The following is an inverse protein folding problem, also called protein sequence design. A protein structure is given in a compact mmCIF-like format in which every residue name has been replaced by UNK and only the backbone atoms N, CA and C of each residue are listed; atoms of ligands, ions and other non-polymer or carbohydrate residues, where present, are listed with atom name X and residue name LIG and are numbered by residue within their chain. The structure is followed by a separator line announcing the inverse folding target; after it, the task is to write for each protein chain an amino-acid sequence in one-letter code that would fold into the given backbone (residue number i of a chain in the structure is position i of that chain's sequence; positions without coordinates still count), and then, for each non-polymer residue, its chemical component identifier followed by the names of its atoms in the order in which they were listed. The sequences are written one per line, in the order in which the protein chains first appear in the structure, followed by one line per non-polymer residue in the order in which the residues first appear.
data_IF_564190895493
#
_entry.id   IF_564190895493
#
_cell.length_a   1.000
_cell.length_b   1.000
_cell.length_c   1.000
_cell.angle_alpha   90.00
_cell.angle_beta   90.00
_cell.angle_gamma   90.00
#
_symmetry.space_group_name_H-M   'P 1'
#
loop_
_entity.id
_entity.type
_entity.pdbx_description
1 polymer ?
#
# COMPACT_ATOMS: atom_id res chain seq x y z
N UNK A 1 12.39 -4.69 -10.69
CA UNK A 1 12.23 -4.68 -9.48
C UNK A 1 11.91 -6.49 -9.61
N UNK A 2 12.61 -7.59 -9.35
CA UNK A 2 12.27 -8.88 -9.20
C UNK A 2 10.86 -9.01 -9.00
N UNK A 3 10.21 -9.51 -9.53
CA UNK A 3 8.40 -10.28 -9.61
C UNK A 3 8.68 -11.07 -7.92
N UNK A 4 8.08 -11.15 -7.26
CA UNK A 4 7.31 -12.15 -6.05
C UNK A 4 7.24 -13.09 -7.15
N UNK A 5 8.28 -13.97 -7.18
CA UNK A 5 8.22 -15.56 -7.70
C UNK A 5 7.61 -16.69 -7.13
N UNK A 6 6.58 -16.43 -6.43
CA UNK A 6 6.19 -17.46 -5.60
C UNK A 6 4.73 -17.68 -6.34
N UNK A 7 4.09 -17.28 -6.95
CA UNK A 7 3.18 -17.82 -8.11
C UNK A 7 2.12 -17.62 -7.00
N UNK A 8 2.12 -17.20 -5.91
CA UNK A 8 0.27 -17.24 -5.11
C UNK A 8 0.05 -16.14 -5.12
N UNK A 9 0.50 -15.00 -6.18
CA UNK A 9 -0.49 -13.77 -6.28
C UNK A 9 -0.88 -13.87 -7.62
N UNK A 10 -1.71 -13.63 -8.31
CA UNK A 10 -1.61 -12.96 -9.62
C UNK A 10 -1.24 -11.78 -9.97
N UNK A 11 -0.25 -12.02 -11.32
CA UNK A 11 0.51 -10.21 -11.95
C UNK A 11 -0.13 -9.01 -11.51
N UNK A 12 -1.64 -9.44 -11.60
CA UNK A 12 -2.56 -8.00 -11.50
C UNK A 12 -2.51 -7.24 -9.97
N UNK A 13 -2.30 -7.93 -9.42
CA UNK A 13 -1.92 -7.75 -7.48
C UNK A 13 -0.89 -6.69 -7.50
N UNK A 14 0.24 -7.66 -7.88
CA UNK A 14 1.52 -7.53 -7.64
C UNK A 14 1.82 -5.67 -8.43
N UNK A 15 1.11 -5.68 -9.65
CA UNK A 15 1.14 -4.68 -10.73
C UNK A 15 0.41 -3.78 -9.75
N UNK A 16 -0.67 -3.59 -9.18
CA UNK A 16 -1.48 -2.79 -8.32
C UNK A 16 -0.99 -2.55 -7.06
N UNK A 17 -0.28 -3.42 -6.30
CA UNK A 17 0.55 -2.67 -4.96
C UNK A 17 1.18 -1.85 -5.00
N UNK A 18 2.44 -2.53 -6.61
CA UNK A 18 3.57 -2.00 -6.35
C UNK A 18 3.67 0.16 -7.12
N UNK A 19 2.41 -0.28 -7.77
CA UNK A 19 2.26 1.60 -8.56
C UNK A 19 1.90 2.22 -7.41
N UNK A 20 0.91 1.79 -5.95
CA UNK A 20 0.54 2.14 -4.96
C UNK A 20 1.81 2.60 -4.05
N UNK A 21 2.49 1.28 -3.86
CA UNK A 21 3.56 2.11 -2.90
C UNK A 21 5.07 2.77 -3.25
N UNK A 22 4.93 2.80 -5.19
CA UNK A 22 5.42 3.83 -5.62
C UNK A 22 4.85 5.36 -5.31
N UNK A 23 4.04 5.04 -5.95
CA UNK A 23 2.90 6.81 -5.51
C UNK A 23 3.33 7.47 -4.01
N UNK A 24 3.57 6.24 -2.99
CA UNK A 24 3.94 6.62 -1.64
C UNK A 24 5.25 7.22 -1.47
N UNK A 25 6.30 6.60 -2.14
CA UNK A 25 7.61 6.80 -2.31
C UNK A 25 8.33 8.41 -2.81
N UNK A 26 7.20 8.12 -3.73
CA UNK A 26 7.26 9.73 -4.51
C UNK A 26 6.83 11.11 -3.88
N UNK A 27 5.69 11.12 -2.81
CA UNK A 27 5.22 11.99 -1.93
C UNK A 27 6.62 12.01 -0.83
N UNK A 28 6.83 10.91 -0.40
CA UNK A 28 7.50 10.82 0.66
C UNK A 28 8.94 11.83 0.82
N UNK A 29 9.55 12.09 -0.41
CA UNK A 29 9.99 13.48 -0.80
C UNK A 29 9.49 14.44 0.00
N UNK A 30 8.83 14.82 0.20
CA UNK A 30 7.34 16.39 0.56
C UNK A 30 6.75 16.05 1.25
N UNK A 31 6.53 15.32 2.21
CA UNK A 31 6.20 14.60 3.81
C UNK A 31 6.78 14.09 4.37
N UNK A 32 7.16 15.00 5.74
CA UNK A 32 7.95 13.84 7.02
C UNK A 32 7.51 12.56 7.49
N UNK A 33 5.92 12.73 7.56
CA UNK A 33 4.84 11.91 8.30
C UNK A 33 3.65 11.11 7.22
N UNK A 34 3.36 10.49 7.52
CA UNK A 34 2.17 9.40 7.03
C UNK A 34 1.01 10.76 7.71
N UNK A 35 0.40 10.93 8.71
CA UNK A 35 -0.24 11.67 9.32
C UNK A 35 -0.63 13.02 8.26
N UNK A 36 0.90 13.53 8.45
CA UNK A 36 0.90 14.86 7.48
C UNK A 36 0.51 14.81 5.97
N UNK A 37 0.80 14.00 5.40
CA UNK A 37 0.11 13.39 4.26
C UNK A 37 -1.25 13.33 4.08
N UNK A 38 -1.66 12.36 4.84
CA UNK A 38 -3.11 12.52 5.00
C UNK A 38 -4.18 13.29 5.64
N UNK A 39 -3.19 14.24 6.59
CA UNK A 39 -3.70 16.02 6.53
C UNK A 39 -3.88 17.12 5.44
N UNK A 40 -2.58 16.82 4.63
CA UNK A 40 -2.77 17.53 2.97
C UNK A 40 -4.19 16.86 2.16
N UNK A 41 -4.13 15.67 2.21
CA UNK A 41 -5.02 15.42 1.36
C UNK A 41 -6.84 15.21 2.15
N UNK A 42 -7.18 15.93 3.14
CA UNK A 42 -7.74 16.17 3.86
C UNK A 42 -8.04 17.73 3.49
N UNK A 43 -7.49 18.41 3.60
CA UNK A 43 -7.51 20.08 3.62
C UNK A 43 -7.85 20.05 2.29
N UNK A 44 -6.86 18.87 0.94
CA UNK A 44 -7.61 19.24 -0.16
C UNK A 44 -8.89 18.97 -0.82
N UNK A 45 -9.74 18.46 0.31
CA UNK A 45 -11.06 17.45 0.60
C UNK A 45 -10.96 16.38 -0.70
N UNK A 46 -9.73 15.44 -0.87
CA UNK A 46 -9.56 14.63 -1.72
C UNK A 46 -9.34 13.10 -1.48
N UNK A 47 -9.16 12.93 -0.14
CA UNK A 47 -8.77 11.50 0.89
C UNK A 47 -9.78 10.56 -0.10
N UNK A 48 -10.58 10.41 -0.75
CA UNK A 48 -11.59 9.42 -1.24
C UNK A 48 -11.31 8.76 -2.80
N UNK A 49 -10.90 10.33 -3.70
CA UNK A 49 -10.40 10.45 -4.43
C UNK A 49 -9.76 9.70 -5.05
N UNK A 50 -9.52 8.69 -6.60
CA UNK A 50 -9.01 7.79 -6.81
C UNK A 50 -7.30 8.46 -7.26
N UNK A 51 -6.57 7.79 -6.68
CA UNK A 51 -5.48 8.47 -6.94
C UNK A 51 -4.37 9.27 -5.75
N UNK A 52 -5.58 9.22 -5.16
CA UNK A 52 -4.92 10.77 -3.80
C UNK A 52 -4.36 8.97 -2.92
N UNK A 53 -3.02 10.10 -1.97
CA UNK A 53 -2.66 9.26 -1.69
C UNK A 53 -2.65 8.56 0.13
N UNK A 54 -3.92 9.11 0.16
CA UNK A 54 -4.29 8.72 1.55
C UNK A 54 -5.26 7.09 1.13
N UNK A 55 -5.76 7.03 0.02
CA UNK A 55 -6.60 6.34 -0.67
C UNK A 55 -5.41 4.82 -1.29
N UNK A 56 -4.26 5.51 -1.41
CA UNK A 56 -3.29 4.46 -1.89
C UNK A 56 -2.55 3.91 -1.13
N UNK A 57 -2.32 4.50 0.25
CA UNK A 57 -1.99 4.08 1.69
C UNK A 57 -3.06 3.32 2.33
N UNK A 58 -3.93 3.44 2.01
CA UNK A 58 -5.17 2.52 2.80
C UNK A 58 -5.39 0.91 1.91
N UNK A 59 -4.92 0.77 0.41
CA UNK A 59 -4.86 0.10 -0.27
C UNK A 59 -3.29 -0.81 0.26
N UNK A 60 -2.56 -0.05 0.39
CA UNK A 60 -1.10 -0.64 1.02
C UNK A 60 -1.25 -1.48 2.46
N UNK A 61 -1.48 -0.65 3.62
CA UNK A 61 -2.15 -0.96 4.67
C UNK A 61 -3.05 -2.41 4.53
N UNK A 62 -4.05 -2.53 3.57
CA UNK A 62 -4.42 -3.76 3.45
C UNK A 62 -3.77 -4.85 2.98
N UNK A 63 -2.59 -4.80 2.07
CA UNK A 63 -1.92 -5.84 2.07
C UNK A 63 -1.01 -6.24 2.69
N UNK A 64 -0.78 -5.35 2.92
CA UNK A 64 0.52 -5.74 4.53
C UNK A 64 -0.44 -6.38 5.69
N UNK A 65 -1.37 -6.04 5.82
CA UNK A 65 -2.55 -7.07 6.89
C UNK A 65 -2.93 -8.57 6.32
N UNK A 66 -2.60 -8.55 5.20
CA UNK A 66 -3.31 -9.51 4.22
C UNK A 66 -1.59 -10.84 4.12
N UNK A 67 -0.75 -10.22 4.28
CA UNK A 67 0.31 -10.19 4.62
C UNK A 67 0.60 -10.79 5.63
N UNK A 68 0.30 -10.18 6.39
CA UNK A 68 0.69 -10.33 8.06
C UNK A 68 -0.24 -12.12 8.25
N UNK A 69 -1.68 -12.16 8.37
CA UNK A 69 -2.41 -13.11 8.56
C UNK A 69 -2.19 -14.27 7.66
N UNK A 70 -1.36 -13.94 6.25
CA UNK A 70 -1.31 -15.24 5.89
C UNK A 70 0.38 -15.79 6.43
N UNK A 71 1.20 -14.71 6.68
CA UNK A 71 2.47 -15.62 7.69
C UNK A 71 1.61 -16.26 8.98
N UNK A 72 1.19 -15.83 9.60
CA UNK A 72 1.07 -15.94 11.21
C UNK A 72 -0.02 -17.40 10.56
N UNK A 73 -0.99 -17.87 9.99
CA UNK A 73 -1.46 -18.44 9.78
C UNK A 73 -0.57 -20.05 8.97
N UNK A 74 0.43 -19.41 8.37
CA UNK A 74 1.85 -19.85 8.16
C UNK A 74 2.29 -20.90 9.37
N UNK A 75 2.71 -20.06 10.11
CA UNK A 75 3.54 -20.32 11.16
C UNK A 75 2.31 -20.77 11.97
N UNK A 76 1.09 -21.24 12.43
CA UNK A 76 0.29 -21.88 13.24
C UNK A 76 -0.16 -22.91 12.62
N UNK A 77 0.46 -23.46 11.08
CA UNK A 77 -0.04 -24.60 10.68
C UNK A 77 1.14 -25.75 10.76
N UNK A 78 2.52 -24.92 11.56
CA UNK A 78 3.58 -25.97 11.89
C UNK A 78 3.60 -26.76 12.93
#
# INVERSE_FOLDING_TARGET
MPVLQTGMFPRFAEIDYVAKVNDLAEVSSSVSTIEEMVDKDIEANCVRKVGSHTRNLLRVKRGLEMIRVLCEELLDTE
#
